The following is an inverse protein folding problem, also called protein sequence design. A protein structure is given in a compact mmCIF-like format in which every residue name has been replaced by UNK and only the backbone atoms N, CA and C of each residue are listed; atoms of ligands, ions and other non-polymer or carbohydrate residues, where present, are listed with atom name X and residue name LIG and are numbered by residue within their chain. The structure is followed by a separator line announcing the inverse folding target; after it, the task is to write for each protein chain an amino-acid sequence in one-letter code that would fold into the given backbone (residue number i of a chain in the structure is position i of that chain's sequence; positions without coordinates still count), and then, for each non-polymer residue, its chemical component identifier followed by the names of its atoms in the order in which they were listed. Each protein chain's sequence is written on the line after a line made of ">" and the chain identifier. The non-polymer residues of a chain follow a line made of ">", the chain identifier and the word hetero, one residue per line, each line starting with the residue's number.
data_IF_767515870492
#
_entry.id   IF_767515870492
#
_cell.length_a   1.000
_cell.length_b   1.000
_cell.length_c   1.000
_cell.angle_alpha   90.00
_cell.angle_beta   90.00
_cell.angle_gamma   90.00
#
_symmetry.space_group_name_H-M   'P 1'
#
loop_
_entity.id
_entity.type
_entity.pdbx_description
1 polymer ?
#
# COMPACT_ATOMS: atom_id res chain seq x y z
N UNK A 1 -14.07 27.40 -7.09
CA UNK A 1 -14.34 26.65 -8.46
C UNK A 1 -12.95 25.80 -7.49
N UNK A 2 -13.55 24.46 -6.99
CA UNK A 2 -12.88 23.88 -6.23
C UNK A 2 -12.40 22.20 -7.52
N UNK A 3 -11.14 22.51 -7.92
CA UNK A 3 -11.27 21.58 -9.17
C UNK A 3 -10.49 20.06 -7.60
N UNK A 4 -10.83 19.37 -7.69
CA UNK A 4 -10.95 18.13 -6.79
C UNK A 4 -10.49 17.60 -7.71
N UNK A 5 -8.82 17.57 -7.84
CA UNK A 5 -7.74 16.74 -8.36
C UNK A 5 -7.94 14.84 -7.53
N UNK A 6 -8.60 14.66 -7.75
CA UNK A 6 -8.29 12.85 -7.11
C UNK A 6 -7.04 12.51 -8.06
N UNK A 7 -6.22 12.51 -7.10
CA UNK A 7 -4.88 11.84 -7.60
C UNK A 7 -5.28 10.41 -8.03
N UNK A 8 -4.88 10.04 -9.42
CA UNK A 8 -5.23 8.73 -10.01
C UNK A 8 -4.06 7.71 -9.44
N UNK A 9 -5.14 7.34 -8.00
CA UNK A 9 -3.88 6.26 -7.55
C UNK A 9 -4.29 4.74 -8.26
N UNK A 10 -2.92 4.05 -8.40
CA UNK A 10 -2.92 2.57 -8.81
C UNK A 10 -2.91 1.92 -7.81
N UNK A 11 -3.14 0.71 -7.94
CA UNK A 11 -2.82 -0.39 -6.47
C UNK A 11 -2.85 -1.51 -7.43
N UNK A 12 -1.06 -2.28 -6.46
CA UNK A 12 -1.36 -3.14 -7.12
C UNK A 12 -0.58 -4.45 -6.06
N UNK A 13 -0.49 -5.89 -6.17
CA UNK A 13 0.29 -6.64 -5.51
C UNK A 13 1.99 -6.94 -5.82
N UNK A 14 2.67 -7.00 -4.94
CA UNK A 14 4.44 -7.56 -5.22
C UNK A 14 4.73 -8.41 -4.02
N UNK A 15 5.94 -8.35 -3.63
CA UNK A 15 6.64 -9.37 -2.66
C UNK A 15 7.87 -8.63 -2.41
N UNK A 16 8.36 -8.15 -1.34
CA UNK A 16 9.53 -7.29 -0.70
C UNK A 16 10.95 -7.53 -1.22
N UNK A 17 11.11 -8.63 -1.85
CA UNK A 17 12.39 -9.41 -1.84
C UNK A 17 11.67 -9.09 -3.36
N UNK A 18 11.32 -8.40 -3.73
CA UNK A 18 11.28 -8.51 -5.68
C UNK A 18 11.82 -7.08 -5.96
N UNK A 19 11.57 -6.75 -7.23
CA UNK A 19 12.10 -5.21 -7.22
C UNK A 19 11.59 -4.37 -6.63
N UNK A 20 10.48 -4.11 -5.94
CA UNK A 20 10.00 -2.91 -5.30
C UNK A 20 10.54 -3.15 -3.71
N UNK A 21 11.16 -3.88 -3.49
CA UNK A 21 11.56 -4.06 -1.68
C UNK A 21 12.44 -2.41 -1.63
N UNK A 22 13.11 -2.02 -2.37
CA UNK A 22 14.06 -0.20 -2.04
C UNK A 22 12.76 0.26 -1.90
N UNK A 23 11.81 0.51 -2.82
CA UNK A 23 10.86 1.67 -2.45
C UNK A 23 9.68 1.47 -0.95
N UNK A 24 9.75 0.35 -0.76
CA UNK A 24 8.87 -0.62 0.23
C UNK A 24 10.05 -0.05 1.37
N UNK A 25 11.16 -0.52 1.41
CA UNK A 25 11.94 0.45 2.94
C UNK A 25 12.19 1.93 2.98
N UNK A 26 12.47 2.40 1.72
CA UNK A 26 12.10 3.85 1.76
C UNK A 26 10.71 4.39 2.69
N UNK A 27 9.64 4.14 2.26
CA UNK A 27 8.73 4.15 2.86
C UNK A 27 8.07 3.90 4.37
N UNK A 28 9.19 2.73 4.51
CA UNK A 28 9.21 2.65 6.01
C UNK A 28 9.85 3.51 6.79
N UNK A 29 11.07 4.04 6.19
CA UNK A 29 11.98 5.03 6.68
C UNK A 29 11.25 6.47 7.02
N UNK A 30 10.24 6.66 5.69
CA UNK A 30 9.69 7.65 5.88
C UNK A 30 8.56 7.95 7.18
N UNK A 31 7.98 6.42 7.25
CA UNK A 31 7.23 6.40 8.43
C UNK A 31 7.46 6.10 9.92
N UNK A 32 8.80 6.34 9.76
CA UNK A 32 9.38 5.37 11.14
C UNK A 32 9.13 4.22 11.30
N UNK A 33 8.83 3.64 10.57
CA UNK A 33 8.20 1.82 11.04
C UNK A 33 8.91 1.05 10.66
N UNK A 34 8.26 -0.24 10.65
CA UNK A 34 9.15 -1.59 9.79
C UNK A 34 8.54 -1.94 8.55
N UNK A 35 9.22 -2.22 7.81
CA UNK A 35 8.57 -2.57 6.29
C UNK A 35 7.51 -3.82 6.55
N UNK A 36 6.07 -4.21 6.01
CA UNK A 36 5.83 -4.89 5.90
C UNK A 36 6.38 -6.08 5.19
N UNK A 37 6.13 -7.14 5.71
CA UNK A 37 5.90 -8.43 5.49
C UNK A 37 5.82 -9.49 4.38
N UNK A 38 5.87 -10.34 3.44
CA UNK A 38 5.33 -10.85 3.23
C UNK A 38 4.35 -10.70 1.83
N UNK A 39 3.09 -10.97 1.27
CA UNK A 39 2.53 -10.25 0.01
C UNK A 39 2.07 -8.68 0.67
N UNK A 40 2.35 -7.55 -0.54
CA UNK A 40 2.23 -6.62 -0.23
C UNK A 40 1.65 -5.89 -1.16
N UNK A 41 0.88 -5.35 -0.55
CA UNK A 41 -0.35 -4.06 -1.45
C UNK A 41 0.36 -2.72 -1.76
N UNK A 42 0.61 -2.01 -3.10
CA UNK A 42 1.39 -1.02 -2.96
C UNK A 42 0.05 0.45 -3.55
N UNK A 43 -0.07 1.20 -3.11
CA UNK A 43 -0.78 2.70 -3.79
C UNK A 43 0.13 3.43 -4.43
N UNK A 44 0.00 3.71 -5.54
CA UNK A 44 1.18 4.21 -6.20
C UNK A 44 0.26 5.65 -7.21
N UNK A 45 1.26 6.58 -6.56
CA UNK A 45 0.71 8.22 -7.21
C UNK A 45 1.25 8.50 -8.65
N UNK A 46 0.92 8.71 -10.08
CA UNK A 46 2.19 9.17 -10.94
C UNK A 46 3.00 8.34 -10.86
N UNK A 47 2.42 6.95 -10.87
CA UNK A 47 3.49 5.41 -11.15
C UNK A 47 4.73 5.59 -10.03
N UNK A 48 4.88 6.34 -8.74
CA UNK A 48 5.43 6.35 -7.76
C UNK A 48 4.74 5.64 -6.46
N UNK A 49 5.50 4.66 -5.40
CA UNK A 49 4.79 4.49 -4.42
C UNK A 49 4.40 5.30 -3.17
N UNK A 50 3.36 5.86 -2.84
CA UNK A 50 3.03 6.60 -1.92
C UNK A 50 2.31 5.76 -0.74
N UNK A 51 1.95 4.55 -0.34
CA UNK A 51 1.79 3.69 0.61
C UNK A 51 2.28 2.63 0.59
N UNK A 52 1.80 1.20 1.16
CA UNK A 52 2.10 -0.03 0.78
C UNK A 52 1.52 -0.58 2.66
N UNK A 53 0.74 -1.65 1.98
CA UNK A 53 0.41 -2.69 3.80
C UNK A 53 0.65 -4.11 3.13
N UNK A 54 0.89 -4.55 4.39
CA UNK A 54 1.44 -5.94 4.14
C UNK A 54 -0.12 -6.71 3.89
N UNK A 55 -0.57 -7.86 3.25
CA UNK A 55 -1.80 -8.30 3.38
C UNK A 55 -1.90 -9.28 4.34
N UNK A 56 -0.98 -10.10 5.14
CA UNK A 56 -1.55 -10.89 6.10
C UNK A 56 -1.05 -10.14 7.56
N UNK A 57 0.32 -9.58 7.78
CA UNK A 57 0.81 -8.87 8.67
C UNK A 57 0.24 -7.76 9.09
N UNK A 58 -0.96 -7.23 8.23
CA UNK A 58 -1.86 -5.42 8.94
C UNK A 58 -0.47 -4.14 8.27
N UNK A 59 0.74 -4.18 8.12
CA UNK A 59 1.89 -3.07 8.72
C UNK A 59 1.47 -2.13 7.60
N UNK A 60 1.81 -1.20 7.83
CA UNK A 60 1.02 -0.09 7.26
C UNK A 60 2.68 0.98 7.04
N UNK A 61 3.02 1.06 5.92
CA UNK A 61 4.26 2.78 5.78
C UNK A 61 3.35 3.22 4.45
N UNK A 62 4.18 4.57 4.56
CA UNK A 62 3.76 5.31 3.90
C UNK A 62 4.20 6.78 3.73
N UNK A 63 4.66 7.33 2.86
CA UNK A 63 4.88 8.74 2.84
C UNK A 63 4.04 9.81 3.19
N UNK A 64 4.07 10.82 4.19
CA UNK A 64 3.53 11.79 4.97
C UNK A 64 2.50 12.86 4.20
N UNK A 65 3.85 13.03 2.97
CA UNK A 65 3.89 14.22 2.64
C UNK A 65 2.80 14.35 1.04
N UNK A 66 3.21 12.49 0.88
CA UNK A 66 2.59 12.15 -1.07
C UNK A 66 1.04 11.55 -0.65
N UNK A 67 1.05 10.78 0.60
CA UNK A 67 -0.40 9.97 0.45
C UNK A 67 -1.29 10.39 1.30
N UNK A 68 -2.09 10.34 0.57
CA UNK A 68 -3.83 11.07 1.05
C UNK A 68 -4.17 10.11 1.89
N UNK A 69 -5.06 10.83 3.02
CA UNK A 69 -6.16 9.76 3.75
C UNK A 69 -6.77 9.31 2.81
N UNK A 70 -7.83 9.44 1.72
CA UNK A 70 -8.59 8.69 1.00
C UNK A 70 -6.87 6.74 0.12
N UNK A 71 -6.33 7.73 -0.02
CA UNK A 71 -5.71 6.37 -0.72
C UNK A 71 -5.04 5.25 0.36
N UNK A 72 -4.92 6.06 1.53
CA UNK A 72 -4.57 5.06 2.82
C UNK A 72 -5.92 4.34 3.00
N UNK A 73 -7.19 4.82 2.92
CA UNK A 73 -8.17 4.32 3.33
C UNK A 73 -8.93 3.25 2.40
N UNK A 74 -8.65 3.53 0.51
CA UNK A 74 -8.88 2.32 -0.04
C UNK A 74 -8.12 1.50 0.18
N UNK A 75 -6.37 1.47 0.28
CA UNK A 75 -5.43 0.44 0.31
C UNK A 75 -5.73 -0.42 1.74
N UNK A 76 -6.20 0.07 2.59
CA UNK A 76 -6.95 -0.89 3.97
C UNK A 76 -8.30 -1.42 3.33
N UNK A 77 -8.72 -0.64 2.81
CA UNK A 77 -10.44 -1.55 2.12
C UNK A 77 -10.03 -2.56 1.33
N UNK A 78 -9.14 -2.78 0.08
CA UNK A 78 -8.41 -3.48 -0.73
C UNK A 78 -7.87 -4.82 0.28
N UNK A 79 -7.21 -4.94 1.13
CA UNK A 79 -6.62 -5.95 2.21
C UNK A 79 -7.79 -6.61 2.68
N UNK A 80 -8.68 -5.80 3.23
CA UNK A 80 -10.02 -6.44 3.82
C UNK A 80 -10.52 -7.33 2.50
N UNK A 81 -10.75 -6.88 1.63
CA UNK A 81 -11.33 -7.72 -0.12
C UNK A 81 -10.52 -8.67 -0.61
N UNK A 82 -9.08 -8.10 -0.03
CA UNK A 82 -8.16 -9.51 -0.97
C UNK A 82 -8.10 -10.89 0.20
N UNK A 83 -7.97 -10.54 1.72
CA UNK A 83 -8.00 -11.43 2.72
C UNK A 83 -9.73 -12.13 2.72
N UNK A 84 -10.87 -11.34 2.60
CA UNK A 84 -12.34 -12.01 2.16
C UNK A 84 -12.09 -13.27 1.02
N UNK A 85 -11.04 -12.98 0.25
CA UNK A 85 -11.18 -14.12 -1.12
C UNK A 85 -10.22 -14.84 -1.04
N UNK A 86 -8.93 -14.95 -0.05
CA UNK A 86 -8.55 -15.67 0.22
C UNK A 86 -8.52 -17.15 1.20
N UNK A 87 -9.45 -16.39 1.82
CA UNK A 87 -10.26 -17.05 3.15
C UNK A 87 -11.67 -17.83 2.68
N UNK A 88 -12.05 -17.24 1.35
CA UNK A 88 -13.03 -18.10 0.63
C UNK A 88 -12.87 -18.99 0.16
N UNK A 89 -11.39 -19.44 -0.55
CA UNK A 89 -10.67 -19.90 -1.13
C UNK A 89 -10.62 -21.64 -0.62
N UNK A 90 -9.97 -21.19 0.90
CA UNK A 90 -8.91 -22.62 1.34
C UNK A 90 -7.77 -22.64 1.29
N UNK A 91 -6.35 -21.82 2.39
CA UNK A 91 -5.71 -22.84 2.52
C UNK A 91 -5.69 -23.64 3.26
#
# INVERSE_FOLDING_TARGET
>A
MIRSFIPRATFRGTLPEGPDGRRIDRLAALSASRPPEGVVLLAEVEGEPVAAIGLFDGQTVSDPARSSLAVRMRLHALRLQLLMIVSLRGF
#
